data_IF_227267260907
#
_entry.id   IF_227267260907
#
_cell.length_a   1.000
_cell.length_b   1.000
_cell.length_c   1.000
_cell.angle_alpha   90.00
_cell.angle_beta   90.00
_cell.angle_gamma   90.00
#
_symmetry.space_group_name_H-M   'P 1'
#
loop_
_entity.id
_entity.type
_entity.pdbx_description
1 polymer ?
#
# COMPACT_ATOMS: atom_id res chain seq x y z
N UNK A 1 22.92 -20.22 14.55
CA UNK A 1 23.14 -19.29 13.17
C UNK A 1 21.01 -18.72 12.79
N UNK A 2 21.12 -18.00 13.79
CA UNK A 2 18.81 -17.11 13.52
C UNK A 2 19.28 -16.23 12.42
N UNK A 3 18.06 -16.86 11.56
CA UNK A 3 17.32 -16.10 10.35
C UNK A 3 16.67 -15.19 10.13
N UNK A 4 16.95 -13.86 9.88
CA UNK A 4 15.77 -12.63 9.80
C UNK A 4 15.45 -12.49 8.26
N UNK A 5 13.99 -12.09 8.56
CA UNK A 5 13.21 -11.52 7.84
C UNK A 5 13.04 -10.07 7.37
N UNK A 6 13.80 -9.31 6.58
CA UNK A 6 13.55 -7.85 6.49
C UNK A 6 12.97 -7.28 5.19
N UNK A 7 12.26 -5.91 5.51
CA UNK A 7 11.64 -5.94 4.39
C UNK A 7 11.90 -4.28 4.08
N UNK A 8 12.39 -3.85 3.15
CA UNK A 8 12.79 -2.72 2.17
C UNK A 8 12.00 -2.13 1.49
N UNK A 9 11.89 -0.66 1.15
CA UNK A 9 11.13 -0.07 0.24
C UNK A 9 12.02 0.57 -0.59
N UNK A 10 11.58 0.50 -2.02
CA UNK A 10 12.06 1.37 -3.39
C UNK A 10 11.08 2.11 -3.88
N UNK A 11 12.08 3.49 -4.26
CA UNK A 11 10.98 3.87 -5.65
C UNK A 11 11.89 3.89 -6.74
N UNK A 12 11.14 3.76 -7.67
CA UNK A 12 11.82 3.92 -8.81
C UNK A 12 11.27 4.59 -10.65
N UNK A 13 12.17 4.50 -11.54
CA UNK A 13 11.69 5.08 -12.84
C UNK A 13 11.14 4.06 -13.50
N UNK A 14 10.71 4.05 -14.23
CA UNK A 14 10.49 2.93 -15.26
C UNK A 14 9.98 3.60 -16.85
N UNK A 15 10.45 3.40 -17.73
CA UNK A 15 10.40 3.45 -18.95
C UNK A 15 9.55 2.69 -19.69
N UNK A 16 8.68 2.98 -19.47
CA UNK A 16 7.59 1.95 -20.34
C UNK A 16 6.04 2.15 -21.17
N UNK A 17 5.44 2.35 -22.03
CA UNK A 17 4.18 2.05 -22.32
C UNK A 17 3.07 1.73 -21.49
N UNK A 18 3.39 0.23 -21.10
CA UNK A 18 2.78 -0.51 -19.62
C UNK A 18 3.27 0.64 -18.70
N UNK A 19 2.79 0.58 -17.20
CA UNK A 19 3.10 0.85 -16.15
C UNK A 19 4.47 0.69 -15.22
N UNK A 20 4.83 -0.81 -15.43
CA UNK A 20 6.33 -1.06 -15.76
C UNK A 20 6.91 -2.36 -16.80
N UNK A 21 7.97 -1.95 -16.71
CA UNK A 21 8.84 -3.00 -17.54
C UNK A 21 10.07 -2.92 -16.45
N UNK A 22 10.19 -3.78 -15.99
CA UNK A 22 11.21 -4.28 -14.69
C UNK A 22 12.37 -4.32 -15.43
N UNK A 23 12.78 -4.52 -16.73
CA UNK A 23 14.31 -4.18 -17.16
C UNK A 23 14.68 -3.05 -17.70
N UNK A 24 13.84 -1.88 -17.68
CA UNK A 24 14.04 -1.01 -17.75
C UNK A 24 13.89 0.32 -16.72
N UNK A 25 13.98 -0.92 -15.53
CA UNK A 25 13.60 0.05 -14.07
C UNK A 25 14.87 0.63 -13.52
N UNK A 26 14.90 1.98 -14.08
CA UNK A 26 16.11 2.60 -12.61
C UNK A 26 15.48 3.25 -11.03
N UNK A 27 16.46 2.32 -9.87
CA UNK A 27 16.24 3.11 -8.60
C UNK A 27 16.48 4.63 -8.76
N UNK A 28 15.68 4.88 -8.00
CA UNK A 28 15.79 6.66 -7.75
C UNK A 28 15.44 6.79 -5.97
N UNK A 29 15.03 5.74 -5.31
CA UNK A 29 15.10 5.86 -3.90
C UNK A 29 15.47 4.64 -3.24
N UNK A 30 15.89 4.65 -2.21
CA UNK A 30 16.21 3.33 -1.40
C UNK A 30 16.05 2.92 0.01
N UNK A 31 15.40 2.69 1.13
CA UNK A 31 15.07 2.79 1.93
C UNK A 31 15.31 1.53 2.86
N UNK A 32 15.88 0.72 2.99
CA UNK A 32 16.96 -0.18 3.69
C UNK A 32 16.62 -0.19 4.82
N UNK A 33 16.09 -1.26 5.26
CA UNK A 33 16.81 -2.17 7.18
C UNK A 33 18.08 -1.45 7.51
N UNK A 34 18.99 -1.27 8.28
CA UNK A 34 19.69 -1.09 8.95
C UNK A 34 20.54 -2.65 9.08
N UNK A 35 21.31 -3.42 8.48
CA UNK A 35 22.51 -4.41 8.25
C UNK A 35 22.23 -4.94 9.38
N UNK A 36 21.80 -5.97 10.02
CA UNK A 36 21.68 -6.86 11.21
C UNK A 36 22.84 -6.81 12.16
N UNK A 37 23.31 -5.75 12.83
CA UNK A 37 24.04 -5.84 14.33
C UNK A 37 22.92 -5.93 15.47
N UNK A 38 23.51 -6.88 16.30
CA UNK A 38 23.32 -6.75 17.56
C UNK A 38 21.99 -5.97 17.96
N UNK A 39 22.38 -4.98 17.52
CA UNK A 39 21.85 -3.58 17.81
C UNK A 39 21.04 -2.49 17.19
N UNK A 40 20.77 -3.38 15.62
CA UNK A 40 19.76 -2.81 14.54
C UNK A 40 18.41 -3.28 14.91
N UNK A 41 17.76 -2.79 15.64
CA UNK A 41 16.22 -3.08 15.81
C UNK A 41 15.49 -2.80 14.96
N UNK A 42 15.39 -2.10 13.52
CA UNK A 42 14.53 -1.98 12.55
C UNK A 42 14.41 -3.12 11.57
N UNK A 43 13.29 -4.16 11.55
CA UNK A 43 12.82 -5.00 10.81
C UNK A 43 12.35 -5.02 9.18
N UNK A 44 11.30 -3.61 9.18
CA UNK A 44 10.41 -3.68 8.71
C UNK A 44 10.30 -2.02 7.46
N UNK A 45 10.37 -1.85 6.42
CA UNK A 45 10.43 -0.44 5.92
C UNK A 45 9.99 -1.09 4.43
N UNK A 46 8.11 -1.24 4.35
CA UNK A 46 7.73 -1.83 4.18
C UNK A 46 5.91 -1.43 3.32
N UNK A 47 5.60 -1.23 2.14
CA UNK A 47 4.02 -0.80 1.93
C UNK A 47 3.96 0.32 1.51
N UNK A 48 4.99 0.94 0.83
CA UNK A 48 5.19 2.45 0.46
C UNK A 48 4.30 2.87 -0.55
N UNK A 49 3.60 3.67 -0.16
CA UNK A 49 2.87 4.50 -1.24
C UNK A 49 3.40 6.09 -1.64
N UNK A 50 3.53 5.93 -3.15
CA UNK A 50 3.60 7.58 -3.84
C UNK A 50 2.37 8.46 -3.33
N UNK A 51 2.54 9.63 -3.28
CA UNK A 51 1.76 10.79 -3.54
C UNK A 51 2.22 12.03 -3.65
N UNK A 52 2.08 12.44 -4.86
CA UNK A 52 2.28 14.01 -5.23
C UNK A 52 1.66 15.44 -4.84
N UNK A 53 2.16 16.20 -4.51
CA UNK A 53 1.95 16.89 -3.88
C UNK A 53 2.78 18.71 -3.88
N UNK A 54 2.44 19.32 -4.47
CA UNK A 54 3.25 20.86 -4.31
C UNK A 54 4.44 20.78 -5.57
N UNK A 55 4.43 20.15 -6.45
CA UNK A 55 5.59 19.68 -7.25
C UNK A 55 6.79 18.59 -6.58
N UNK A 56 5.95 17.93 -5.75
CA UNK A 56 7.42 16.79 -5.03
C UNK A 56 6.75 15.36 -5.03
N UNK A 57 7.13 14.66 -4.90
CA UNK A 57 7.21 13.29 -4.60
C UNK A 57 7.09 12.85 -3.09
N UNK A 58 6.06 12.38 -2.20
CA UNK A 58 6.41 12.03 -0.99
C UNK A 58 6.31 10.81 -1.18
N UNK A 59 6.76 9.90 -0.36
CA UNK A 59 6.90 8.86 0.05
C UNK A 59 6.03 8.19 1.32
N UNK A 60 5.25 7.49 2.23
CA UNK A 60 5.00 7.52 2.74
C UNK A 60 4.75 5.81 3.30
N UNK A 61 5.80 5.09 3.98
CA UNK A 61 5.78 3.60 4.17
C UNK A 61 5.67 2.96 5.32
N UNK A 62 5.57 2.53 6.09
CA UNK A 62 5.50 1.38 7.59
C UNK A 62 7.30 0.94 7.91
N UNK A 63 7.31 1.32 9.24
CA UNK A 63 8.37 1.18 9.77
C UNK A 63 8.16 0.65 11.34
N UNK A 64 8.91 -0.39 11.40
CA UNK A 64 8.96 -1.45 12.74
C UNK A 64 9.90 -1.81 13.03
N UNK A 65 10.38 -1.61 14.13
CA UNK A 65 11.59 -2.15 15.10
C UNK A 65 11.08 -3.67 15.55
N UNK A 66 11.89 -4.24 15.90
CA UNK A 66 12.04 -6.18 15.90
C UNK A 66 10.37 -6.27 17.00
N UNK A 67 10.58 -5.57 18.35
CA UNK A 67 9.62 -5.66 19.52
C UNK A 67 8.60 -4.68 19.64
N UNK A 68 8.50 -3.76 18.21
CA UNK A 68 7.51 -2.35 18.22
C UNK A 68 6.53 -3.26 17.82
N UNK A 69 5.61 -1.57 17.57
CA UNK A 69 4.09 -1.43 16.62
C UNK A 69 4.54 -0.95 15.47
N UNK A 70 4.56 -0.87 14.04
CA UNK A 70 4.85 -0.37 13.04
C UNK A 70 3.85 1.12 13.27
N UNK A 71 4.68 1.70 12.73
CA UNK A 71 4.63 3.61 12.15
C UNK A 71 4.61 4.06 11.34
N UNK A 72 4.29 5.37 10.99
CA UNK A 72 3.88 5.64 9.43
C UNK A 72 5.38 6.69 9.19
N UNK A 73 6.15 6.86 8.40
CA UNK A 73 7.41 7.49 8.20
C UNK A 73 7.25 7.99 6.90
N UNK A 74 7.30 9.57 6.93
CA UNK A 74 7.14 9.99 5.47
C UNK A 74 9.12 10.47 4.90
N UNK A 75 9.24 10.70 3.65
CA UNK A 75 10.14 11.30 3.15
C UNK A 75 9.66 11.89 2.02
N UNK A 76 10.39 12.95 0.94
CA UNK A 76 10.17 13.31 -0.23
C UNK A 76 11.57 13.76 -0.74
N UNK A 77 10.83 13.95 -2.26
CA UNK A 77 12.05 14.41 -3.46
C UNK A 77 11.08 15.32 -4.27
N UNK A 78 12.03 16.34 -4.88
CA UNK A 78 11.43 17.16 -5.79
C UNK A 78 12.13 17.07 -6.96
N UNK A 79 13.52 16.48 -6.54
CA UNK A 79 14.30 16.57 -7.80
C UNK A 79 14.53 15.26 -8.34
N UNK A 80 13.97 14.27 -7.79
CA UNK A 80 13.92 12.53 -7.97
C UNK A 80 15.73 12.27 -7.69
N UNK A 81 16.41 12.91 -7.15
CA UNK A 81 17.85 12.02 -6.66
C UNK A 81 17.78 12.71 -5.29
N UNK A 82 17.44 13.95 -4.82
CA UNK A 82 17.68 13.54 -3.28
C UNK A 82 16.37 13.91 -2.58
N UNK A 83 16.44 13.28 -1.51
CA UNK A 83 15.24 12.66 -0.66
C UNK A 83 15.99 12.98 0.52
N UNK A 84 14.86 14.17 1.29
CA UNK A 84 14.55 14.01 2.86
C UNK A 84 14.87 13.55 3.98
N UNK A 85 15.61 13.50 4.85
CA UNK A 85 15.77 12.98 5.99
C UNK A 85 14.06 12.59 6.13
N UNK A 86 14.07 11.20 6.65
CA UNK A 86 12.52 10.04 7.32
C UNK A 86 11.88 10.91 7.70
N UNK A 87 10.43 11.31 8.07
CA UNK A 87 10.09 11.77 9.31
C UNK A 87 8.91 11.02 10.19
N UNK A 88 8.62 10.71 11.29
CA UNK A 88 7.85 9.85 11.97
C UNK A 88 6.33 10.74 11.64
N UNK A 89 5.53 10.58 10.87
CA UNK A 89 4.11 10.95 10.92
C UNK A 89 3.01 10.92 11.27
N UNK A 90 2.79 9.56 11.61
CA UNK A 90 1.72 8.73 12.63
C UNK A 90 2.46 7.46 13.35
N UNK A 91 1.70 7.83 14.83
CA UNK A 91 2.07 6.68 15.39
C UNK A 91 0.77 6.61 16.35
N UNK A 92 0.25 5.39 16.84
CA UNK A 92 -0.60 4.95 17.99
C UNK A 92 -0.06 4.19 18.01
N UNK A 93 -0.81 3.75 19.31
CA UNK A 93 -0.50 2.52 20.60
C UNK A 93 -0.42 1.13 19.85
N UNK A 94 -1.20 1.31 18.87
CA UNK A 94 -1.13 0.02 18.28
C UNK A 94 -0.22 0.00 17.16
N UNK A 95 -0.33 -1.25 16.54
CA UNK A 95 0.41 -1.34 14.60
C UNK A 95 -0.22 -0.73 13.85
N UNK A 96 0.17 0.21 13.10
CA UNK A 96 -0.04 0.78 11.62
C UNK A 96 1.10 0.53 10.35
N UNK A 97 0.32 0.18 9.23
CA UNK A 97 0.95 -0.49 8.30
C UNK A 97 -0.06 0.25 7.39
N UNK A 98 0.07 -0.14 5.55
CA UNK A 98 -0.82 -0.18 4.58
C UNK A 98 -0.77 1.76 4.28
N UNK A 99 0.30 2.78 4.33
CA UNK A 99 -0.44 4.16 4.54
C UNK A 99 -0.81 4.81 3.34
N UNK A 100 -1.91 4.12 3.09
CA UNK A 100 -2.43 4.52 1.61
C UNK A 100 -2.57 6.53 1.99
N UNK A 101 -2.44 6.96 1.12
CA UNK A 101 -2.86 8.31 1.13
C UNK A 101 -3.14 9.47 -0.10
N UNK A 102 -4.36 10.06 -0.01
CA UNK A 102 -5.08 10.54 -1.22
C UNK A 102 -5.59 11.36 -0.96
N UNK A 103 -5.54 12.81 -1.98
CA UNK A 103 -6.63 13.73 -1.46
C UNK A 103 -7.91 13.95 -2.76
N UNK A 104 -9.18 14.53 -2.03
CA UNK A 104 -10.15 14.99 -2.20
C UNK A 104 -10.62 16.41 -1.87
N UNK A 105 -10.91 17.09 -2.61
CA UNK A 105 -10.91 18.66 -3.12
C UNK A 105 -10.16 19.28 -2.18
N UNK A 106 -9.67 19.88 -1.05
CA UNK A 106 -8.52 20.14 -0.72
C UNK A 106 -7.97 19.53 0.54
N UNK A 107 -8.72 18.69 0.70
CA UNK A 107 -8.17 17.92 2.11
C UNK A 107 -7.74 16.53 1.36
N UNK A 108 -6.00 16.23 2.48
CA UNK A 108 -5.52 15.06 1.94
C UNK A 108 -5.88 14.17 3.59
N UNK A 109 -5.84 12.83 2.94
CA UNK A 109 -6.67 11.98 4.29
C UNK A 109 -5.27 10.68 4.20
N UNK A 110 -5.09 10.22 5.22
CA UNK A 110 -4.63 8.60 5.19
C UNK A 110 -5.92 7.88 5.47
N UNK A 111 -5.67 6.65 4.86
CA UNK A 111 -6.24 5.48 5.27
C UNK A 111 -4.91 4.16 5.26
N UNK A 112 -4.57 4.27 6.49
CA UNK A 112 -3.60 3.15 6.96
C UNK A 112 -4.12 1.80 7.18
N UNK A 113 -3.48 0.53 7.74
CA UNK A 113 -3.92 -0.38 7.96
C UNK A 113 -3.78 -0.53 9.31
N UNK A 114 -4.91 -0.15 10.40
CA UNK A 114 -5.23 -0.26 11.78
C UNK A 114 -5.95 -0.95 12.77
N UNK A 115 -5.75 -2.69 12.13
CA UNK A 115 -6.63 -3.85 12.53
C UNK A 115 -5.78 -4.39 13.78
N UNK A 116 -4.81 -3.98 14.09
CA UNK A 116 -5.02 -4.19 15.96
C UNK A 116 -5.93 -3.32 16.83
N UNK A 117 -6.20 -2.45 15.98
CA UNK A 117 -7.30 -1.58 17.01
C UNK A 117 -8.61 -2.03 16.74
N UNK A 118 -9.02 -3.41 16.30
CA UNK A 118 -10.59 -3.50 15.20
C UNK A 118 -11.09 -2.34 14.97
N UNK A 119 -10.77 -1.50 14.34
CA UNK A 119 -11.25 -0.41 13.61
C UNK A 119 -10.07 0.19 12.29
N UNK A 120 -11.04 0.55 11.29
CA UNK A 120 -10.61 1.00 10.13
C UNK A 120 -10.47 2.71 10.12
N UNK A 121 -9.64 3.09 10.07
CA UNK A 121 -9.61 4.77 10.77
C UNK A 121 -9.25 5.41 9.49
N UNK A 122 -10.09 6.76 9.41
CA UNK A 122 -9.36 7.69 8.15
C UNK A 122 -8.82 9.00 8.98
N UNK A 123 -7.80 9.03 8.77
CA UNK A 123 -7.09 10.32 9.21
C UNK A 123 -7.12 11.31 7.85
N UNK A 124 -7.23 12.56 8.70
CA UNK A 124 -7.35 14.01 8.06
C UNK A 124 -5.67 15.00 8.28
N UNK A 125 -5.07 15.39 7.00
CA UNK A 125 -3.79 16.04 7.60
C UNK A 125 -4.07 17.50 7.99
N UNK A 126 -3.61 18.22 8.90
CA UNK A 126 -4.05 19.06 9.45
C UNK A 126 -2.25 20.26 9.28
N UNK A 127 -1.29 19.08 8.86
CA UNK A 127 -0.22 20.05 9.23
C UNK A 127 1.03 18.86 7.99
N UNK A 128 1.05 19.56 6.76
CA UNK A 128 1.37 18.53 5.79
C UNK A 128 2.91 18.43 5.52
N UNK A 129 3.39 17.51 5.75
CA UNK A 129 3.26 16.04 5.74
C UNK A 129 3.32 15.59 7.12
N UNK A 130 3.26 16.27 8.01
CA UNK A 130 3.79 15.78 9.80
C UNK A 130 3.01 15.55 10.86
N UNK A 131 1.09 16.12 10.78
CA UNK A 131 0.20 15.83 11.58
C UNK A 131 -0.52 15.61 11.07
N UNK A 132 -1.43 14.68 11.52
CA UNK A 132 -2.22 13.90 11.34
C UNK A 132 -3.62 13.77 12.45
N UNK A 133 -4.40 14.17 12.45
CA UNK A 133 -5.61 13.82 13.29
C UNK A 133 -6.80 12.62 12.71
N UNK A 134 -7.15 11.95 13.84
CA UNK A 134 -8.23 11.02 13.60
C UNK A 134 -9.60 11.82 12.90
N UNK A 135 -9.84 11.25 11.70
CA UNK A 135 -10.98 12.29 11.23
C UNK A 135 -12.35 11.18 11.46
N UNK A 136 -12.54 9.83 10.99
CA UNK A 136 -13.08 9.17 11.23
C UNK A 136 -12.99 7.57 11.18
N UNK A 137 -13.74 6.96 12.05
CA UNK A 137 -14.10 5.45 12.04
C UNK A 137 -14.66 5.06 10.92
N UNK A 138 -14.28 4.28 9.89
CA UNK A 138 -15.21 4.03 9.08
C UNK A 138 -15.99 2.68 9.25
N UNK A 139 -15.16 1.53 10.11
CA UNK A 139 -15.68 0.40 10.22
C UNK A 139 -14.90 0.23 11.50
N UNK A 140 -15.87 -0.16 12.89
CA UNK A 140 -15.49 -0.60 14.18
C UNK A 140 -15.77 -1.84 14.45
N UNK A 141 -14.84 -3.17 15.57
CA UNK A 141 -15.72 -4.16 15.52
C UNK A 141 -14.96 -4.97 14.06
N UNK A 142 -13.90 -5.14 13.49
CA UNK A 142 -13.13 -5.62 12.42
C UNK A 142 -12.06 -5.90 12.10
N UNK A 143 -11.74 -6.60 11.80
CA UNK A 143 -10.31 -6.64 11.07
C UNK A 143 -10.27 -6.72 9.44
N UNK A 144 -10.13 -5.12 9.33
CA UNK A 144 -10.21 -4.78 7.74
C UNK A 144 -8.22 -4.66 7.27
N UNK A 145 -7.75 -4.84 6.27
CA UNK A 145 -6.10 -4.87 6.10
C UNK A 145 -6.21 -4.43 4.99
N UNK A 146 -5.23 -3.41 4.76
CA UNK A 146 -4.65 -3.30 3.44
C UNK A 146 -5.82 -2.18 2.35
N UNK A 147 -6.15 -1.23 3.13
CA UNK A 147 -7.77 -1.00 2.31
C UNK A 147 -7.46 0.58 1.52
N UNK A 148 -8.24 0.63 0.10
CA UNK A 148 -7.95 1.86 -0.21
C UNK A 148 -9.48 2.42 -0.93
N UNK A 149 -9.27 4.05 -1.03
CA UNK A 149 -10.55 4.39 -1.70
C UNK A 149 -10.09 4.66 -2.98
N UNK A 150 -11.13 4.85 -3.99
CA UNK A 150 -11.00 5.58 -4.85
C UNK A 150 -12.57 6.03 -5.51
N UNK A 151 -12.44 7.32 -5.76
CA UNK A 151 -13.66 7.92 -6.72
C UNK A 151 -13.63 8.09 -7.43
N UNK A 152 -15.14 7.44 -8.42
CA UNK A 152 -15.79 7.56 -9.81
C UNK A 152 -16.66 8.25 -10.32
N UNK A 153 -16.52 9.27 -10.77
CA UNK A 153 -17.70 10.26 -10.46
C UNK A 153 -18.38 11.16 -9.34
N UNK A 154 -19.33 10.55 -8.61
CA UNK A 154 -19.76 10.94 -7.32
C UNK A 154 -19.67 9.79 -6.44
N UNK A 155 -19.20 8.72 -6.16
CA UNK A 155 -19.40 7.20 -5.83
C UNK A 155 -17.50 7.00 -5.65
N UNK A 156 -17.87 7.18 -4.06
CA UNK A 156 -16.70 6.34 -3.70
C UNK A 156 -16.93 5.06 -3.32
N UNK A 157 -15.44 4.03 -3.86
CA UNK A 157 -15.51 2.77 -3.27
C UNK A 157 -14.22 2.39 -3.07
N UNK A 158 -14.64 1.73 -1.86
CA UNK A 158 -13.56 1.30 -0.65
C UNK A 158 -13.09 -0.47 -0.85
N UNK A 159 -12.52 -0.37 -0.98
CA UNK A 159 -11.22 -2.03 -1.64
C UNK A 159 -11.03 -2.31 -0.26
N UNK A 160 -11.36 -3.26 0.60
CA UNK A 160 -10.21 -3.82 1.58
C UNK A 160 -10.62 -4.98 1.42
N UNK A 161 -9.93 -5.57 2.36
CA UNK A 161 -9.63 -7.10 2.76
C UNK A 161 -9.70 -7.45 4.11
N UNK A 162 -11.57 -8.02 4.50
CA UNK A 162 -11.55 -8.06 5.58
C UNK A 162 -10.86 -9.94 6.15
N UNK A 163 -9.92 -9.68 6.74
CA UNK A 163 -9.21 -10.64 7.75
C UNK A 163 -10.30 -11.35 8.61
N UNK A 164 -10.56 -12.95 8.48
CA UNK A 164 -11.06 -13.75 9.33
C UNK A 164 -9.86 -14.89 10.16
N UNK A 165 -10.37 -15.70 11.45
CA UNK A 165 -8.89 -16.54 11.47
C UNK A 165 -8.37 -17.25 10.37
N UNK A 166 -9.32 -17.54 9.78
CA UNK A 166 -8.31 -18.51 8.94
C UNK A 166 -8.84 -18.16 7.61
N UNK A 167 -9.12 -16.34 6.91
CA UNK A 167 -9.27 -16.80 5.55
C UNK A 167 -9.02 -15.36 5.67
N UNK A 168 -9.00 -14.44 4.48
CA UNK A 168 -9.30 -13.50 3.65
C UNK A 168 -10.22 -13.09 2.42
N UNK A 169 -11.39 -12.28 2.76
CA UNK A 169 -12.20 -11.92 1.99
C UNK A 169 -12.05 -10.59 1.59
N UNK A 170 -11.97 -10.28 0.37
CA UNK A 170 -11.74 -9.25 -0.92
C UNK A 170 -13.22 -8.14 -0.74
N UNK A 171 -13.30 -7.56 0.40
CA UNK A 171 -14.79 -7.02 -0.07
C UNK A 171 -14.84 -5.19 -0.67
N UNK A 172 -15.94 -5.31 -1.10
CA UNK A 172 -16.07 -3.60 -1.94
C UNK A 172 -17.16 -3.09 -1.28
N UNK A 173 -16.76 -2.26 -0.91
CA UNK A 173 -18.66 -0.82 -0.46
C UNK A 173 -17.82 0.22 -1.21
N UNK A 174 -19.45 0.37 -1.45
CA UNK A 174 -19.60 2.19 -1.55
C UNK A 174 -20.10 3.60 -0.66
N UNK A 175 -20.14 3.97 -1.31
CA UNK A 175 -21.03 5.82 -0.55
C UNK A 175 -21.10 6.66 -1.16
N UNK A 176 -21.77 7.73 -1.74
CA UNK A 176 -21.55 8.75 -2.16
C UNK A 176 -21.15 10.35 -1.10
N UNK A 177 -20.54 9.92 0.10
CA UNK A 177 -20.12 10.98 0.43
C UNK A 177 -19.11 10.21 1.58
N UNK A 178 -17.65 10.35 1.62
CA UNK A 178 -16.69 9.81 2.12
C UNK A 178 -16.65 9.95 3.90
N UNK A 179 -17.12 11.12 4.09
CA UNK A 179 -17.53 10.76 5.78
C UNK A 179 -18.89 10.81 5.91
N UNK A 180 -19.32 10.10 5.25
CA UNK A 180 -20.78 9.14 5.47
C UNK A 180 -20.76 8.33 6.96
N UNK A 181 -21.71 8.07 7.91
CA UNK A 181 -21.50 6.76 8.60
C UNK A 181 -21.95 5.71 8.12
N UNK A 182 -22.48 5.67 6.33
CA UNK A 182 -23.50 4.65 5.59
C UNK A 182 -22.45 3.90 4.48
N UNK A 183 -21.77 3.50 4.87
CA UNK A 183 -21.01 2.48 3.68
C UNK A 183 -21.46 1.40 3.15
N UNK A 184 -22.25 1.30 2.28
CA UNK A 184 -23.21 0.20 1.08
C UNK A 184 -22.21 -0.59 1.17
N UNK A 185 -22.01 -2.08 1.75
CA UNK A 185 -21.77 -3.27 0.65
C UNK A 185 -22.07 -3.50 -0.49
N UNK A 186 -21.42 -3.80 -1.40
CA UNK A 186 -21.39 -4.24 -2.71
C UNK A 186 -21.94 -5.31 -2.68
N UNK A 187 -23.04 -5.35 -3.56
CA UNK A 187 -23.82 -6.61 -3.98
C UNK A 187 -22.94 -7.66 -4.33
N UNK A 188 -22.21 -7.74 -5.25
CA UNK A 188 -21.04 -8.86 -5.80
C UNK A 188 -19.60 -8.92 -4.49
N UNK A 189 -19.76 -8.20 -3.47
CA UNK A 189 -18.57 -8.46 -2.32
C UNK A 189 -18.92 -9.81 -1.34
N UNK A 190 -18.27 -10.21 -1.28
CA UNK A 190 -16.63 -10.19 -1.33
C UNK A 190 -16.76 -10.46 -2.70
N UNK A 191 -15.47 -9.77 -3.27
CA UNK A 191 -15.23 -9.89 -5.13
C UNK A 191 -14.07 -11.25 -5.08
N UNK A 192 -13.24 -11.54 -4.08
CA UNK A 192 -12.26 -12.50 -3.94
C UNK A 192 -12.57 -13.08 -2.60
N UNK A 193 -12.34 -14.35 -2.81
CA UNK A 193 -11.28 -15.36 -0.91
C UNK A 193 -10.42 -16.14 -1.75
N UNK A 194 -9.90 -15.88 -2.84
CA UNK A 194 -8.97 -16.77 -3.22
C UNK A 194 -7.53 -16.33 -2.62
N UNK A 195 -6.67 -17.32 -1.68
CA UNK A 195 -5.98 -16.33 -0.99
C UNK A 195 -4.81 -16.03 -2.10
N UNK A 196 -4.38 -16.16 -3.11
CA UNK A 196 -3.54 -15.38 -4.60
C UNK A 196 -4.18 -14.30 -4.64
N UNK A 197 -5.64 -13.77 -4.23
CA UNK A 197 -6.07 -12.61 -4.82
C UNK A 197 -7.01 -11.85 -4.08
N UNK A 198 -7.24 -12.24 -3.06
CA UNK A 198 -7.93 -11.64 -1.86
C UNK A 198 -7.60 -11.03 -0.72
N UNK A 199 -6.23 -10.27 -0.91
CA UNK A 199 -5.03 -9.57 -0.30
C UNK A 199 -4.88 -8.29 -1.39
N UNK A 200 -5.36 -7.23 -0.97
CA UNK A 200 -4.40 -5.55 -1.26
C UNK A 200 -3.31 -5.61 -1.70
N UNK A 201 -2.55 -5.59 -2.92
CA UNK A 201 -1.28 -5.67 -2.71
C UNK A 201 -0.71 -3.99 -2.90
N UNK A 202 -1.70 -2.92 -2.74
CA UNK A 202 -1.25 -1.67 -2.92
C UNK A 202 -2.87 -0.49 -3.47
N UNK A 203 -2.75 0.40 -3.40
CA UNK A 203 -4.28 0.95 -4.18
C UNK A 203 -4.44 0.50 -5.41
N UNK A 204 -5.58 0.34 -6.28
CA UNK A 204 -5.92 0.55 -7.10
C UNK A 204 -5.60 1.83 -7.85
N UNK A 205 -5.45 1.93 -8.87
CA UNK A 205 -4.50 2.85 -9.34
C UNK A 205 -4.91 3.34 -11.20
N UNK A 206 -4.85 4.48 -11.78
CA UNK A 206 -5.08 4.44 -13.05
C UNK A 206 -4.19 4.61 -13.30
N UNK A 207 -4.02 4.05 -15.11
CA UNK A 207 -2.80 4.50 -16.12
C UNK A 207 -3.41 3.79 -17.58
N UNK A 208 -3.43 5.05 -18.15
CA UNK A 208 -3.68 5.25 -19.43
C UNK A 208 -5.34 4.98 -19.86
N UNK A 209 -6.05 5.86 -18.94
CA UNK A 209 -7.43 4.98 -18.61
C UNK A 209 -7.98 4.44 -18.23
N UNK A 210 -6.87 2.91 -17.85
CA UNK A 210 -7.38 2.13 -16.99
C UNK A 210 -7.38 1.96 -15.39
N UNK A 211 -7.84 1.28 -15.04
CA UNK A 211 -8.15 1.15 -13.31
C UNK A 211 -7.07 -0.11 -13.26
N UNK A 212 -6.92 -0.19 -12.44
CA UNK A 212 -5.69 -1.48 -12.07
C UNK A 212 -5.06 -1.68 -10.59
N UNK A 213 -5.85 -3.26 -10.05
CA UNK A 213 -6.03 -3.85 -8.81
C UNK A 213 -4.40 -4.58 -8.34
N UNK A 214 -3.38 -4.41 -7.93
CA UNK A 214 -2.68 -5.33 -7.38
C UNK A 214 -3.22 -6.16 -6.35
N UNK A 215 -3.16 -7.46 -5.98
CA UNK A 215 -3.18 -8.37 -5.33
C UNK A 215 -2.32 -8.89 -4.61
N UNK A 216 -2.10 -9.17 -3.29
CA UNK A 216 -1.05 -10.11 -2.79
C UNK A 216 -1.30 -11.50 -3.02
N UNK A 217 -0.12 -12.24 -3.33
CA UNK A 217 -0.17 -13.44 -3.45
C UNK A 217 0.43 -14.70 -2.14
N UNK A 218 -1.06 -15.44 -1.18
CA UNK A 218 -0.61 -15.65 -0.55
C UNK A 218 -0.19 -16.84 -0.41
N UNK A 219 -0.38 -17.67 -1.15
CA UNK A 219 -1.00 -18.66 -1.23
C UNK A 219 0.04 -20.02 -1.08
N UNK A 220 1.65 -19.34 -1.17
CA UNK A 220 2.19 -20.06 -0.34
C UNK A 220 3.62 -19.57 0.75
N UNK A 221 3.11 -18.36 0.60
CA UNK A 221 3.74 -17.71 1.94
C UNK A 221 3.12 -15.83 1.81
N UNK A 222 3.44 -15.32 3.01
CA UNK A 222 3.49 -14.06 3.04
C UNK A 222 4.24 -13.20 2.26
N UNK A 223 3.46 -12.45 1.62
CA UNK A 223 4.98 -11.60 0.56
C UNK A 223 5.29 -12.42 -0.32
N UNK A 224 4.78 -13.29 -0.77
CA UNK A 224 5.82 -14.56 -1.93
C UNK A 224 5.39 -13.24 -3.42
N UNK A 225 4.71 -12.45 -3.71
CA UNK A 225 3.98 -12.24 -5.26
C UNK A 225 3.26 -11.00 -4.92
N UNK A 226 3.11 -10.24 -6.34
CA UNK A 226 1.53 -9.95 -6.57
C UNK A 226 1.18 -10.62 -7.53
N UNK A 227 -0.29 -10.32 -8.08
CA UNK A 227 -1.01 -10.54 -8.93
C UNK A 227 -1.65 -9.01 -9.50
N UNK A 228 -2.05 -8.52 -10.81
CA UNK A 228 -2.25 -7.60 -11.35
C UNK A 228 -3.28 -7.54 -11.94
N UNK A 229 -4.62 -6.68 -11.38
CA UNK A 229 -5.97 -6.75 -12.32
C UNK A 229 -6.28 -5.64 -13.17
N UNK A 230 -7.04 -5.84 -14.15
CA UNK A 230 -7.63 -4.90 -14.84
C UNK A 230 -8.82 -4.63 -14.01
N UNK A 231 -9.38 -3.29 -13.70
CA UNK A 231 -11.02 -3.53 -13.20
C UNK A 231 -11.78 -2.93 -14.39
N UNK A 232 -12.38 -3.54 -15.19
CA UNK A 232 -13.01 -3.61 -16.42
C UNK A 232 -14.53 -3.00 -16.31
N UNK A 233 -14.81 -3.32 -15.01
CA UNK A 233 -15.95 -2.58 -14.70
C UNK A 233 -16.21 -2.09 -13.50
N UNK A 234 -16.75 -0.75 -12.60
CA UNK A 234 -17.10 -0.44 -11.48
C UNK A 234 -18.34 0.12 -11.66
N UNK A 235 -19.36 0.28 -10.75
CA UNK A 235 -20.31 0.68 -10.68
C UNK A 235 -21.13 0.12 -9.06
N UNK A 236 -22.14 0.72 -9.14
CA UNK A 236 -22.59 0.71 -7.24
C UNK A 236 -23.40 -0.86 -7.37
N UNK A 237 -23.59 -1.51 -8.77
CA UNK A 237 -24.71 -2.82 -8.48
C UNK A 237 -23.61 -3.71 -9.63
N UNK A 238 -22.58 -3.36 -10.53
CA UNK A 238 -21.54 -4.45 -11.10
C UNK A 238 -20.24 -4.29 -10.94
N UNK A 239 -19.34 -5.23 -10.12
CA UNK A 239 -17.67 -5.31 -10.54
C UNK A 239 -17.43 -6.27 -11.26
N UNK A 240 -16.46 -6.07 -12.52
CA UNK A 240 -15.50 -7.02 -13.05
C UNK A 240 -14.62 -6.49 -13.21
N UNK A 241 -13.28 -7.29 -12.80
CA UNK A 241 -11.78 -7.45 -13.40
C UNK A 241 -11.11 -8.54 -14.16
N UNK A 242 -10.46 -8.20 -14.49
CA UNK A 242 -9.23 -9.60 -15.89
C UNK A 242 -8.11 -9.30 -15.39
N UNK A 243 -7.94 -10.74 -14.74
CA UNK A 243 -6.08 -10.74 -14.59
C UNK A 243 -5.37 -10.51 -15.68
N UNK A 244 -4.62 -9.59 -15.56
CA UNK A 244 -3.48 -8.62 -16.69
C UNK A 244 -2.11 -9.30 -16.51
N UNK A 245 -1.48 -9.48 -14.84
CA UNK A 245 -0.34 -10.43 -14.66
C UNK A 245 0.00 -11.57 -13.55
N UNK A 246 0.14 -12.66 -13.62
CA UNK A 246 0.74 -13.10 -12.04
C UNK A 246 2.35 -13.29 -11.98
N UNK A 247 2.88 -13.68 -10.72
CA UNK A 247 4.22 -13.04 -10.93
C UNK A 247 4.97 -11.95 -10.98
N UNK A 248 3.80 -10.83 -10.65
CA UNK A 248 4.43 -9.36 -11.28
C UNK A 248 5.61 -9.17 -10.63
N UNK A 249 6.48 -9.47 -9.83
CA UNK A 249 7.45 -9.46 -9.69
C UNK A 249 8.47 -10.22 -9.92
N UNK A 250 9.13 -10.27 -10.83
CA UNK A 250 10.08 -11.37 -11.46
C UNK A 250 11.50 -11.53 -10.47
N UNK A 251 11.63 -13.03 -10.21
CA UNK A 251 11.83 -13.89 -9.56
C UNK A 251 13.41 -13.24 -9.19
N UNK A 252 14.12 -12.55 -10.40
CA UNK A 252 15.71 -12.14 -10.50
C UNK A 252 15.54 -11.17 -10.10
N UNK A 253 15.13 -10.47 -9.70
CA UNK A 253 15.37 -9.06 -8.65
C UNK A 253 14.71 -8.94 -7.55
N UNK A 254 13.74 -10.37 -6.87
CA UNK A 254 12.76 -10.43 -6.22
C UNK A 254 12.66 -11.77 -5.81
N UNK A 255 13.85 -12.57 -5.25
CA UNK A 255 14.40 -13.49 -4.72
C UNK A 255 13.59 -14.19 -4.00
N UNK A 256 13.32 -13.18 -3.25
CA UNK A 256 12.38 -13.72 -1.69
C UNK A 256 11.15 -13.27 -1.52
N UNK A 257 10.70 -12.52 -2.62
CA UNK A 257 9.53 -11.99 -2.62
C UNK A 257 9.12 -10.39 -2.60
N UNK A 258 8.13 -9.62 -2.44
CA UNK A 258 8.00 -8.66 -2.54
C UNK A 258 6.09 -8.33 -2.14
N UNK A 259 5.35 -7.77 -1.58
CA UNK A 259 4.30 -7.72 -1.57
C UNK A 259 3.25 -6.27 -1.69
N UNK A 260 3.70 -5.20 -1.87
CA UNK A 260 3.15 -3.95 -2.63
C UNK A 260 3.67 -3.27 -3.61
N UNK A 261 2.99 -2.32 -4.37
CA UNK A 261 2.80 -1.48 -5.60
C UNK A 261 1.92 -1.04 -5.55
N UNK A 262 2.65 0.76 -5.50
CA UNK A 262 2.33 1.99 -5.57
C UNK A 262 2.82 2.36 -6.81
N UNK A 263 1.84 3.38 -7.78
CA UNK A 263 2.35 4.16 -8.94
C UNK A 263 1.66 5.60 -9.38
N UNK A 264 2.58 6.32 -9.64
CA UNK A 264 2.14 7.72 -10.29
C UNK A 264 2.51 7.96 -11.08
N UNK A 265 1.94 8.72 -12.02
CA UNK A 265 2.64 9.37 -13.07
C UNK A 265 3.01 11.11 -12.97
N UNK A 266 4.35 11.40 -12.56
CA UNK A 266 5.20 12.73 -12.42
C UNK A 266 5.72 13.47 -13.47
N UNK A 267 5.55 14.22 -13.72
CA UNK A 267 6.27 14.67 -14.69
C UNK A 267 6.49 14.27 -16.07
N UNK A 268 5.42 13.43 -16.86
CA UNK A 268 5.52 12.62 -17.83
C UNK A 268 6.31 11.25 -17.55
N UNK A 269 6.38 11.23 -16.67
CA UNK A 269 7.69 9.85 -16.24
C UNK A 269 6.77 8.84 -15.24
N UNK A 270 6.68 7.58 -15.66
CA UNK A 270 6.18 5.96 -14.42
C UNK A 270 7.32 6.13 -13.12
N UNK A 271 6.84 6.29 -12.07
CA UNK A 271 6.90 6.63 -11.18
C UNK A 271 6.60 5.58 -9.87
N UNK A 272 7.00 4.42 -9.85
CA UNK A 272 6.99 3.34 -9.13
C UNK A 272 7.72 2.95 -7.47
N UNK A 273 6.57 2.75 -6.39
CA UNK A 273 7.14 2.23 -5.67
C UNK A 273 6.71 0.59 -5.30
N UNK A 274 7.56 0.44 -4.41
CA UNK A 274 7.39 -1.33 -4.06
C UNK A 274 8.34 -1.28 -3.00
N UNK A 275 8.20 -3.23 -2.75
CA UNK A 275 8.82 -3.12 -1.64
C UNK A 275 9.62 -4.89 -1.55
N UNK A 276 10.44 -5.28 -1.25
CA UNK A 276 11.21 -6.28 -1.63
C UNK A 276 11.74 -7.07 -0.37
N UNK A 277 11.23 -8.40 0.23
CA UNK A 277 11.34 -9.24 1.05
C UNK A 277 12.84 -9.88 1.16
N UNK A 278 14.00 -9.57 1.81
CA UNK A 278 15.23 -10.29 2.00
C UNK A 278 15.40 -11.26 3.24
N UNK A 279 16.44 -12.12 2.96
CA UNK A 279 16.37 -12.44 4.81
C UNK A 279 18.50 -12.59 4.51
N UNK A 280 18.28 -12.62 6.34
CA UNK A 280 19.67 -12.34 6.46
C UNK A 280 20.02 -13.39 7.51
N UNK A 281 21.05 -13.90 8.08
CA UNK A 281 21.60 -14.81 9.15
C UNK A 281 22.52 -13.67 10.12
N UNK A 282 22.44 -13.90 10.93
CA UNK A 282 23.74 -13.68 12.52
C UNK A 282 24.09 -14.93 12.75
N UNK A 283 25.12 -14.81 12.67
CA UNK A 283 25.87 -15.37 14.26
C UNK A 283 25.65 -15.04 15.35
N UNK A 284 24.92 -15.88 16.20
CA UNK A 284 24.91 -15.73 17.42
C UNK A 284 25.88 -16.54 18.28
#
# INVERSE_FOLDING_TARGET
MKRFTLWNSYVAITESKEFVDWNKTKIIGSFKCPAFSYRSSTQIKADPFLFEYNNAIYLFYEEKYKNGKGYIVCTWTSDLKNWSQPVVVLKEPFHLSFPYVFKINDKIYMLPESNESNELRLYECVDFPYKWKLNKIIFDNGKYVDSSIICKGDIYYLFTTHKTENSFYHELYYCNDLLSDKWIKHPQSPISNNPKFARNGGSVFSHNNNLFRPAQDCSVSYGNNLSIFNVTHLSIDKYEETLVATNFFPKYKFKHGGHHFSHIEYKGQNIIAFDKKSREYAIT
#
